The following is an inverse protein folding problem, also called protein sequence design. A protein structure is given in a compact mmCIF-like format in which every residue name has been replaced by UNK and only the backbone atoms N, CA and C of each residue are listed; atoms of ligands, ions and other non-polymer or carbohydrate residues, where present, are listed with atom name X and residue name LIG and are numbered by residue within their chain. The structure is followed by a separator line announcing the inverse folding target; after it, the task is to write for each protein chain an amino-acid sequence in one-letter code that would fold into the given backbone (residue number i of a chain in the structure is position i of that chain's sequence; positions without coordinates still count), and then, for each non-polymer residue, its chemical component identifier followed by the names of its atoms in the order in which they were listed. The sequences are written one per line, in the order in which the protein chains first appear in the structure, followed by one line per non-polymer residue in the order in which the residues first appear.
data_IF_655768929593
#
_entry.id   IF_655768929593
#
_cell.length_a   1.000
_cell.length_b   1.000
_cell.length_c   1.000
_cell.angle_alpha   90.00
_cell.angle_beta   90.00
_cell.angle_gamma   90.00
#
_symmetry.space_group_name_H-M   'P 1'
#
loop_
_entity.id
_entity.type
_entity.pdbx_description
1 polymer ?
#
# COMPACT_ATOMS: atom_id res chain seq x y z
N UNK A 1 -15.67 10.33 -17.27
CA UNK A 1 -14.64 11.25 -17.92
C UNK A 1 -14.50 12.45 -16.92
N UNK A 2 -14.03 12.91 -16.14
CA UNK A 2 -13.89 14.30 -15.26
C UNK A 2 -13.20 15.01 -15.44
N UNK A 3 -13.23 16.92 -15.41
CA UNK A 3 -12.48 17.64 -15.71
C UNK A 3 -11.88 18.16 -13.76
N UNK A 4 -11.24 18.55 -13.63
CA UNK A 4 -10.32 19.06 -12.55
C UNK A 4 -9.36 19.98 -13.18
N UNK A 5 -9.23 21.25 -12.11
CA UNK A 5 -9.01 22.48 -11.91
C UNK A 5 -7.92 22.35 -10.80
N UNK A 6 -6.51 22.31 -11.40
CA UNK A 6 -5.62 22.72 -10.54
C UNK A 6 -4.62 24.06 -11.19
N UNK A 7 -4.13 24.37 -9.63
CA UNK A 7 -3.22 25.86 -9.87
C UNK A 7 -3.76 26.68 -11.18
N UNK A 8 -4.95 26.60 -11.85
CA UNK A 8 -5.43 27.19 -12.88
C UNK A 8 -5.22 27.11 -14.52
N UNK A 9 -4.62 25.64 -14.25
CA UNK A 9 -5.06 24.64 -15.31
C UNK A 9 -5.93 23.54 -15.25
N UNK A 10 -6.85 23.44 -16.45
CA UNK A 10 -7.74 22.72 -16.48
C UNK A 10 -7.36 21.00 -17.22
N UNK A 11 -7.54 20.19 -16.58
CA UNK A 11 -7.15 18.80 -16.85
C UNK A 11 -7.89 17.78 -17.09
N UNK A 12 -8.00 16.82 -18.15
CA UNK A 12 -9.62 15.94 -18.28
C UNK A 12 -8.82 14.65 -18.16
N UNK A 13 -9.54 13.52 -17.61
CA UNK A 13 -9.35 12.59 -17.36
C UNK A 13 -10.08 11.83 -17.70
N UNK A 14 -9.91 11.02 -18.48
CA UNK A 14 -10.84 9.12 -18.83
C UNK A 14 -10.73 8.65 -17.28
N UNK A 15 -11.58 8.16 -16.67
CA UNK A 15 -11.78 7.53 -15.62
C UNK A 15 -13.53 6.65 -15.71
N UNK A 16 -13.11 6.07 -14.58
CA UNK A 16 -14.75 5.25 -14.27
C UNK A 16 -15.27 6.10 -12.95
N UNK A 17 -16.98 5.59 -13.12
CA UNK A 17 -17.35 6.28 -11.79
C UNK A 17 -17.24 6.13 -10.47
N UNK A 18 -15.94 4.70 -10.16
CA UNK A 18 -15.95 4.89 -9.04
C UNK A 18 -14.17 5.00 -8.88
N UNK A 19 -13.28 5.61 -10.14
CA UNK A 19 -12.34 6.36 -9.75
C UNK A 19 -11.97 7.93 -9.60
N UNK A 20 -13.61 8.39 -10.10
CA UNK A 20 -13.54 9.51 -9.83
C UNK A 20 -13.16 10.25 -8.42
N UNK A 21 -13.58 10.00 -7.41
CA UNK A 21 -13.46 10.41 -5.64
C UNK A 21 -12.43 10.29 -6.12
N UNK A 22 -11.47 9.71 -6.21
CA UNK A 22 -9.56 9.00 -5.68
C UNK A 22 -8.95 10.20 -6.66
N UNK A 23 -9.67 10.26 -8.04
CA UNK A 23 -8.67 11.53 -8.77
C UNK A 23 -9.06 13.06 -8.39
N UNK A 24 -9.99 13.19 -7.90
CA UNK A 24 -10.32 13.97 -6.84
C UNK A 24 -9.36 14.61 -5.79
N UNK A 25 -9.52 13.76 -5.36
CA UNK A 25 -8.63 13.22 -3.67
C UNK A 25 -6.89 13.62 -4.40
N UNK A 26 -6.73 12.53 -5.07
CA UNK A 26 -5.09 12.93 -5.88
C UNK A 26 -4.85 14.56 -5.91
N UNK A 27 -5.90 15.05 -7.09
CA UNK A 27 -5.75 16.58 -7.03
C UNK A 27 -5.51 17.42 -5.84
N UNK A 28 -6.39 17.40 -5.19
CA UNK A 28 -6.59 17.79 -3.98
C UNK A 28 -5.22 17.72 -2.98
N UNK A 29 -4.33 16.24 -2.82
CA UNK A 29 -3.46 16.19 -2.41
C UNK A 29 -2.64 16.89 -2.77
N UNK A 30 -1.76 17.00 -4.28
CA UNK A 30 -1.00 17.68 -4.84
C UNK A 30 -1.41 19.36 -4.89
N UNK A 31 -2.26 19.93 -4.48
CA UNK A 31 -2.78 21.22 -4.04
C UNK A 31 -2.20 21.49 -2.84
N UNK A 32 -2.85 20.19 -1.81
CA UNK A 32 -2.32 20.82 -0.19
C UNK A 32 -0.83 20.66 0.13
N UNK A 33 0.20 20.08 -0.03
CA UNK A 33 1.13 19.81 -0.50
C UNK A 33 2.22 21.35 -1.22
N UNK A 34 1.65 21.77 -2.22
CA UNK A 34 1.64 22.97 -2.87
C UNK A 34 1.50 24.35 -2.00
N UNK A 35 0.31 24.09 -1.07
CA UNK A 35 0.03 24.77 -0.50
C UNK A 35 1.33 25.53 1.04
N UNK A 36 1.74 24.35 1.42
CA UNK A 36 3.08 24.09 1.99
C UNK A 36 4.16 24.92 1.84
N UNK A 37 4.48 25.46 0.38
CA UNK A 37 5.41 26.29 0.05
C UNK A 37 4.82 27.60 -0.01
N UNK A 38 6.36 28.66 0.34
CA UNK A 38 5.75 30.08 0.39
C UNK A 38 5.44 30.76 -0.97
N UNK A 39 4.27 31.41 -0.95
CA UNK A 39 3.24 31.62 -1.76
C UNK A 39 3.86 31.71 -2.89
N UNK A 40 5.25 33.10 -3.27
CA UNK A 40 6.16 32.96 -4.35
C UNK A 40 6.93 31.79 -4.73
N UNK A 41 7.05 30.78 -4.20
CA UNK A 41 7.47 29.38 -4.30
C UNK A 41 6.91 28.67 -5.28
N UNK A 42 4.79 28.89 -5.64
CA UNK A 42 3.82 28.10 -6.05
C UNK A 42 3.87 28.33 -7.73
N UNK A 43 4.74 27.80 -8.42
CA UNK A 43 4.62 27.78 -9.69
C UNK A 43 4.92 26.72 -10.09
N UNK A 44 4.94 26.16 -11.74
CA UNK A 44 4.33 25.23 -12.28
C UNK A 44 5.86 23.94 -12.25
N UNK A 45 7.12 24.66 -11.89
CA UNK A 45 8.26 23.73 -11.90
C UNK A 45 8.54 23.12 -10.48
N UNK A 46 7.71 23.69 -9.31
CA UNK A 46 7.69 23.77 -8.08
C UNK A 46 6.25 22.52 -8.30
N UNK A 47 4.88 22.79 -8.87
CA UNK A 47 3.86 21.47 -9.08
C UNK A 47 4.45 20.04 -9.39
N UNK A 48 5.54 20.14 -10.43
CA UNK A 48 6.69 19.06 -11.07
C UNK A 48 7.04 18.36 -9.76
N UNK A 49 7.97 19.13 -8.83
CA UNK A 49 8.64 18.53 -8.13
C UNK A 49 7.95 18.28 -6.91
N UNK A 50 6.80 18.75 -6.45
CA UNK A 50 5.82 18.05 -5.39
C UNK A 50 5.16 16.87 -5.96
N UNK A 51 4.47 16.56 -7.16
CA UNK A 51 4.12 15.46 -7.86
C UNK A 51 5.07 14.11 -7.80
N UNK A 52 6.22 14.22 -7.97
CA UNK A 52 7.65 13.92 -8.17
C UNK A 52 7.70 13.70 -6.69
N UNK A 53 7.92 14.04 -5.44
CA UNK A 53 7.78 13.27 -4.04
C UNK A 53 7.09 12.79 -3.78
N UNK A 54 5.68 13.47 -4.02
CA UNK A 54 4.18 12.33 -3.90
C UNK A 54 4.60 11.00 -4.64
N UNK A 55 4.99 11.05 -5.61
CA UNK A 55 5.38 9.42 -6.49
C UNK A 55 6.60 8.85 -5.51
N UNK A 56 7.66 9.94 -4.98
CA UNK A 56 8.36 9.09 -4.59
C UNK A 56 7.90 8.65 -3.39
N UNK A 57 7.43 9.17 -2.73
CA UNK A 57 6.90 8.10 -1.34
C UNK A 57 5.65 7.14 -1.34
N UNK A 58 4.89 7.37 -2.65
CA UNK A 58 3.95 6.28 -2.69
C UNK A 58 4.86 4.88 -3.10
N UNK A 59 6.08 5.09 -3.82
CA UNK A 59 7.26 4.01 -3.97
C UNK A 59 7.57 3.40 -2.83
N UNK A 60 7.72 4.46 -2.28
CA UNK A 60 8.52 3.91 -1.01
C UNK A 60 7.51 2.72 0.08
N UNK A 61 6.41 3.42 0.29
CA UNK A 61 4.95 2.83 0.51
C UNK A 61 4.72 1.40 -0.19
N UNK A 62 4.58 1.41 -1.42
CA UNK A 62 4.66 0.17 -1.92
C UNK A 62 5.72 -0.65 -1.36
N UNK A 63 7.11 -0.69 -1.42
CA UNK A 63 8.28 -1.69 -1.04
C UNK A 63 8.29 -1.87 0.49
N UNK A 64 7.77 -1.16 1.30
CA UNK A 64 7.75 -1.35 2.76
C UNK A 64 6.03 -2.08 3.03
N UNK A 65 5.35 -1.93 1.86
CA UNK A 65 4.26 -2.80 2.08
C UNK A 65 4.14 -4.26 1.71
N UNK A 66 5.43 -4.38 0.63
CA UNK A 66 5.99 -5.96 0.17
C UNK A 66 6.64 -6.14 1.20
N UNK A 67 7.50 -5.64 1.57
CA UNK A 67 8.30 -6.43 2.63
C UNK A 67 7.35 -6.50 3.72
N UNK A 68 6.47 -6.00 4.02
CA UNK A 68 5.44 -6.23 5.10
C UNK A 68 5.01 -7.39 5.04
N UNK A 69 4.64 -7.49 4.00
CA UNK A 69 3.75 -9.14 3.39
C UNK A 69 4.65 -10.27 3.24
N UNK A 70 5.48 -9.99 3.02
CA UNK A 70 7.05 -10.99 2.37
C UNK A 70 6.82 -11.55 4.30
N UNK A 71 7.47 -10.64 4.96
CA UNK A 71 7.85 -10.88 6.73
C UNK A 71 6.54 -11.42 7.05
N UNK A 72 5.25 -11.05 7.01
CA UNK A 72 4.28 -11.94 7.25
C UNK A 72 3.76 -13.47 7.06
N UNK A 73 4.17 -13.33 5.51
CA UNK A 73 3.95 -14.67 4.45
C UNK A 73 5.36 -15.71 5.65
N UNK A 74 6.24 -15.39 5.60
CA UNK A 74 7.27 -16.24 6.59
C UNK A 74 7.01 -16.45 7.87
N UNK A 75 6.27 -16.07 8.76
CA UNK A 75 5.90 -16.45 10.25
C UNK A 75 4.72 -16.90 9.90
N UNK A 76 3.73 -17.12 8.77
CA UNK A 76 2.69 -17.77 9.08
C UNK A 76 2.98 -19.02 8.42
N UNK A 77 4.01 -19.39 7.56
CA UNK A 77 4.68 -20.16 6.98
C UNK A 77 5.68 -20.98 8.21
N UNK A 78 6.01 -20.29 9.45
CA UNK A 78 6.87 -21.00 9.98
C UNK A 78 5.64 -21.40 11.11
N UNK A 79 4.67 -20.83 11.39
CA UNK A 79 3.52 -21.15 12.60
C UNK A 79 2.74 -22.60 11.90
N UNK A 80 2.57 -22.87 10.48
CA UNK A 80 1.84 -24.24 9.74
C UNK A 80 2.99 -25.32 10.36
N UNK A 81 4.45 -24.75 9.72
CA UNK A 81 4.74 -25.89 9.83
C UNK A 81 5.23 -25.87 11.39
N UNK A 82 5.32 -25.26 12.52
CA UNK A 82 5.16 -25.87 14.17
C UNK A 82 4.26 -27.08 14.47
N UNK A 83 2.79 -25.81 13.67
CA UNK A 83 1.84 -26.94 14.25
C UNK A 83 1.56 -28.48 13.93
N UNK A 84 1.84 -28.31 11.99
CA UNK A 84 1.81 -29.96 11.14
C UNK A 84 2.64 -30.64 12.36
N UNK A 85 3.98 -30.00 12.58
CA UNK A 85 4.79 -31.21 13.61
C UNK A 85 4.68 -31.98 14.65
N UNK A 86 3.44 -30.54 14.97
CA UNK A 86 2.96 -30.99 16.70
C UNK A 86 1.84 -31.83 16.46
N UNK A 87 1.06 -31.71 15.43
CA UNK A 87 -0.21 -33.00 14.81
C UNK A 87 0.47 -34.26 14.53
N UNK A 88 1.67 -34.18 13.90
CA UNK A 88 2.36 -35.21 13.83
C UNK A 88 2.87 -36.00 15.18
N UNK A 89 3.81 -35.60 16.06
CA UNK A 89 3.91 -36.11 17.28
C UNK A 89 2.65 -36.46 18.08
N UNK A 90 1.74 -35.77 18.39
CA UNK A 90 0.57 -35.87 18.94
C UNK A 90 0.34 -37.39 18.26
N UNK A 91 -0.33 -37.73 16.72
CA UNK A 91 -0.23 -38.91 16.39
C UNK A 91 0.07 -39.94 16.61
N UNK A 92 1.82 -39.85 16.58
CA UNK A 92 2.57 -40.90 16.73
C UNK A 92 2.63 -41.23 18.62
N UNK A 93 2.57 -40.30 19.37
CA UNK A 93 2.49 -40.83 20.43
C UNK A 93 1.02 -41.48 20.54
N UNK A 94 -0.53 -41.52 20.56
CA UNK A 94 -1.41 -41.73 20.42
C UNK A 94 -1.73 -43.30 19.99
N UNK A 95 -0.78 -42.94 19.00
CA UNK A 95 -0.23 -44.82 18.35
C UNK A 95 0.20 -45.85 19.03
N UNK A 96 1.35 -45.13 19.81
CA UNK A 96 1.94 -46.08 20.71
C UNK A 96 1.63 -46.49 22.16
N UNK A 97 0.17 -45.48 22.88
CA UNK A 97 -0.63 -46.19 24.08
C UNK A 97 -1.57 -47.53 23.78
N UNK A 98 -1.81 -47.27 22.12
CA UNK A 98 -2.94 -48.97 22.19
C UNK A 98 -2.41 -50.21 21.99
N UNK A 99 -0.87 -49.87 22.21
CA UNK A 99 -0.52 -51.32 21.59
C UNK A 99 0.42 -51.90 23.14
N UNK A 100 -0.39 -51.64 24.39
CA UNK A 100 0.16 -51.99 25.53
C UNK A 100 -0.87 -52.31 26.63
N UNK A 101 -1.99 -52.44 26.18
CA UNK A 101 -3.08 -53.30 26.83
C UNK A 101 -3.92 -54.66 26.26
#
# INVERSE_FOLDING_TARGET
MIEINMMGHRFKFQCEDDERTRLVEAANMVETQMLKLPKESRNERNLLMVSINIAYELLQLKDEAYHNASDMKAKIDAIHAILTNAIEQQTQQSSTETSVN
#
